data_IF_096540510995
#
_entry.id   IF_096540510995
#
_cell.length_a   1.000
_cell.length_b   1.000
_cell.length_c   1.000
_cell.angle_alpha   90.00
_cell.angle_beta   90.00
_cell.angle_gamma   90.00
#
_symmetry.space_group_name_H-M   'P 1'
#
loop_
_entity.id
_entity.type
_entity.pdbx_description
1 polymer ?
#
# COMPACT_ATOMS: atom_id res chain seq x y z
N UNK A 1 -6.53 -26.24 63.90
CA UNK A 1 -5.87 -25.91 62.74
C UNK A 1 -6.66 -25.46 61.70
N UNK A 2 -6.37 -24.63 60.81
CA UNK A 2 -6.81 -23.31 60.23
C UNK A 2 -6.55 -23.77 58.58
N UNK A 3 -7.99 -24.13 57.60
CA UNK A 3 -7.79 -24.77 56.33
C UNK A 3 -6.77 -23.75 55.53
N UNK A 4 -5.56 -24.84 54.82
CA UNK A 4 -4.72 -24.08 53.89
C UNK A 4 -5.17 -23.54 52.82
N UNK A 5 -4.86 -21.79 52.61
CA UNK A 5 -5.60 -21.43 51.32
C UNK A 5 -4.93 -22.19 50.38
N UNK A 6 -5.69 -22.60 49.80
CA UNK A 6 -5.45 -23.03 47.86
C UNK A 6 -5.45 -21.92 47.06
N UNK A 7 -4.05 -21.33 46.55
CA UNK A 7 -3.67 -20.22 45.92
C UNK A 7 -4.51 -20.80 44.71
N UNK A 8 -5.89 -20.36 44.06
CA UNK A 8 -6.47 -20.18 42.84
C UNK A 8 -5.12 -20.14 42.06
N UNK A 9 -5.05 -21.30 40.71
CA UNK A 9 -4.27 -21.19 39.80
C UNK A 9 -4.38 -20.43 39.03
N UNK A 10 -3.96 -19.85 37.67
CA UNK A 10 -4.19 -18.45 37.03
C UNK A 10 -5.82 -18.86 36.10
N UNK A 11 -6.43 -18.00 36.52
CA UNK A 11 -7.40 -17.88 35.16
C UNK A 11 -7.13 -18.27 34.05
N UNK A 12 -8.01 -18.57 33.13
CA UNK A 12 -7.55 -19.14 31.19
C UNK A 12 -7.18 -18.19 31.11
N UNK A 13 -7.41 -16.64 30.66
CA UNK A 13 -7.16 -15.08 30.67
C UNK A 13 -5.64 -14.91 31.24
N UNK A 14 -5.26 -15.05 32.43
CA UNK A 14 -4.18 -15.22 33.14
C UNK A 14 -2.93 -16.14 32.42
N UNK A 15 -3.39 -17.83 32.13
CA UNK A 15 -2.43 -17.93 31.67
C UNK A 15 -2.12 -18.31 29.95
N UNK A 16 -3.22 -17.26 29.76
CA UNK A 16 -2.71 -17.19 27.70
C UNK A 16 -1.94 -15.88 27.81
N UNK A 17 -2.27 -14.49 28.80
CA UNK A 17 -1.24 -13.20 29.19
C UNK A 17 -0.13 -13.72 29.47
N UNK A 18 0.41 -14.33 30.17
CA UNK A 18 1.71 -14.76 30.66
C UNK A 18 2.40 -15.96 29.22
N UNK A 19 1.61 -16.86 28.66
CA UNK A 19 1.86 -17.39 27.10
C UNK A 19 2.19 -16.23 26.12
N UNK A 20 1.49 -15.36 26.16
CA UNK A 20 1.94 -13.77 24.53
C UNK A 20 2.81 -13.53 25.44
N UNK A 21 2.96 -12.74 27.09
CA UNK A 21 4.46 -12.17 27.04
C UNK A 21 5.53 -12.78 27.06
N UNK A 22 5.68 -14.24 27.35
CA UNK A 22 7.01 -15.26 27.13
C UNK A 22 7.27 -15.15 25.67
N UNK A 23 6.54 -15.01 24.70
CA UNK A 23 6.81 -15.10 23.37
C UNK A 23 7.33 -13.79 23.02
N UNK A 24 6.95 -12.99 23.43
CA UNK A 24 7.96 -11.61 23.42
C UNK A 24 9.63 -11.39 23.74
N UNK A 25 9.88 -12.16 24.97
CA UNK A 25 11.23 -12.23 25.54
C UNK A 25 12.01 -13.02 24.39
N UNK A 26 12.92 -12.33 24.11
CA UNK A 26 13.65 -13.19 23.38
C UNK A 26 14.82 -12.43 23.48
N UNK A 27 16.05 -12.93 22.92
CA UNK A 27 17.11 -11.69 23.13
C UNK A 27 17.23 -10.52 22.24
N UNK A 28 18.34 -9.64 22.29
CA UNK A 28 18.24 -8.85 21.04
C UNK A 28 17.16 -7.86 20.59
N UNK A 29 16.35 -8.48 21.39
CA UNK A 29 15.12 -7.23 20.88
C UNK A 29 14.74 -6.66 22.89
N UNK A 30 14.84 -4.91 22.69
CA UNK A 30 14.71 -4.41 23.74
C UNK A 30 13.21 -4.37 24.20
N UNK A 31 12.58 -4.90 25.53
CA UNK A 31 11.28 -4.85 25.45
C UNK A 31 10.77 -3.25 25.35
N UNK A 32 11.54 -2.11 26.01
CA UNK A 32 11.33 -0.84 25.78
C UNK A 32 10.88 -0.26 24.69
N UNK A 33 11.40 -1.02 23.42
CA UNK A 33 11.03 -0.82 22.14
C UNK A 33 10.14 -1.86 21.44
N UNK A 34 9.68 -2.68 22.00
CA UNK A 34 8.22 -3.08 21.46
C UNK A 34 6.93 -3.02 22.20
N UNK A 35 6.13 -3.10 21.10
CA UNK A 35 4.87 -2.85 21.69
C UNK A 35 3.89 -4.33 20.93
N UNK A 36 3.30 -4.47 21.58
CA UNK A 36 2.30 -5.88 21.46
C UNK A 36 0.80 -5.47 21.74
N UNK A 37 -0.28 -5.87 21.17
CA UNK A 37 -1.70 -5.85 21.16
C UNK A 37 -1.95 -7.66 20.48
N UNK A 38 -3.11 -8.05 21.79
CA UNK A 38 -3.88 -8.83 21.09
C UNK A 38 -5.83 -8.91 21.52
N UNK A 39 -6.29 -8.90 20.44
CA UNK A 39 -7.77 -8.31 20.76
C UNK A 39 -8.71 -9.60 20.30
N UNK A 40 -9.71 -10.20 21.21
CA UNK A 40 -10.91 -11.14 21.31
C UNK A 40 -11.80 -9.90 20.18
N UNK A 41 -12.14 -10.48 18.36
CA UNK A 41 -12.45 -10.03 17.64
C UNK A 41 -14.38 -10.44 18.08
N UNK A 42 -14.51 -11.31 18.85
CA UNK A 42 -16.01 -11.26 19.11
C UNK A 42 -16.45 -10.28 20.47
N UNK A 43 -16.00 -10.60 21.40
CA UNK A 43 -16.09 -9.53 22.51
C UNK A 43 -15.51 -8.37 22.50
N UNK A 44 -14.59 -7.75 21.40
CA UNK A 44 -13.68 -6.84 21.55
C UNK A 44 -13.12 -6.69 22.79
N UNK A 45 -12.75 -7.73 23.52
CA UNK A 45 -11.80 -7.42 24.85
C UNK A 45 -10.23 -7.46 24.28
N UNK A 46 -9.74 -6.46 25.26
CA UNK A 46 -8.03 -7.12 24.81
C UNK A 46 -7.81 -7.83 25.55
N UNK A 47 -7.33 -9.13 25.10
CA UNK A 47 -6.80 -10.37 25.75
C UNK A 47 -5.26 -10.41 26.64
N UNK A 48 -4.27 -9.06 25.80
CA UNK A 48 -2.91 -8.84 26.00
C UNK A 48 -2.49 -7.37 25.57
N UNK A 49 -2.24 -6.34 26.19
CA UNK A 49 -1.03 -5.35 25.31
C UNK A 49 -0.23 -5.30 26.31
N UNK A 50 0.84 -5.44 25.64
CA UNK A 50 2.47 -4.62 26.24
C UNK A 50 2.44 -3.67 25.36
N UNK A 51 3.16 -2.52 26.14
CA UNK A 51 3.36 -0.58 25.53
C UNK A 51 2.30 -0.13 24.55
N UNK A 52 1.41 -0.83 24.51
CA UNK A 52 -0.18 -0.34 23.70
C UNK A 52 0.27 1.01 22.89
N UNK A 53 0.43 2.09 23.72
CA UNK A 53 0.11 3.32 23.30
C UNK A 53 1.83 3.86 22.77
N UNK A 54 2.41 2.84 22.74
CA UNK A 54 3.91 3.38 22.09
C UNK A 54 4.05 3.88 20.71
N UNK A 55 4.37 4.85 20.60
CA UNK A 55 4.84 4.88 19.70
C UNK A 55 6.44 4.65 18.70
N UNK A 56 6.70 3.40 17.69
CA UNK A 56 6.76 3.06 16.35
C UNK A 56 7.26 3.15 15.64
N UNK A 57 8.07 2.96 14.95
CA UNK A 57 8.29 2.81 13.33
C UNK A 57 7.87 1.72 12.75
N UNK A 58 6.82 1.60 12.27
CA UNK A 58 5.98 0.37 11.54
C UNK A 58 6.32 -0.64 10.41
N UNK A 59 7.52 0.01 9.79
CA UNK A 59 7.80 -0.44 8.76
C UNK A 59 6.54 -0.64 7.76
N UNK A 60 6.44 -1.97 6.97
CA UNK A 60 5.65 -1.84 5.71
C UNK A 60 3.69 -2.22 6.53
N UNK A 61 4.22 -2.11 8.14
CA UNK A 61 2.46 -2.71 8.60
C UNK A 61 1.90 -0.87 8.57
N UNK A 62 2.59 -0.13 8.31
CA UNK A 62 1.95 1.17 7.46
C UNK A 62 1.07 1.10 6.07
N UNK A 63 1.09 0.19 5.83
CA UNK A 63 0.32 -0.43 4.48
C UNK A 63 -1.09 -0.54 5.27
N UNK A 64 -1.79 -1.30 6.37
CA UNK A 64 -2.39 -1.85 6.82
C UNK A 64 -3.37 -0.64 6.98
N UNK A 65 -3.10 0.78 7.57
CA UNK A 65 -3.95 2.52 7.66
C UNK A 65 -4.22 2.77 6.44
N UNK A 66 -3.44 2.54 5.16
CA UNK A 66 -3.56 2.81 3.83
C UNK A 66 -4.39 1.98 3.35
N UNK A 67 -4.64 0.94 3.61
CA UNK A 67 -5.41 -0.46 2.67
C UNK A 67 -6.96 0.09 3.59
N UNK A 68 -6.84 0.03 4.78
CA UNK A 68 -8.10 0.70 5.45
C UNK A 68 -9.02 1.48 4.55
N UNK A 69 -8.28 2.86 4.55
CA UNK A 69 -8.49 4.19 4.34
C UNK A 69 -9.08 4.05 2.68
N UNK A 70 -8.03 3.75 1.22
CA UNK A 70 -8.34 3.31 0.55
C UNK A 70 -9.73 2.57 0.50
N UNK A 71 -10.29 1.81 0.96
CA UNK A 71 -11.12 0.38 0.64
C UNK A 71 -12.52 1.25 1.32
N UNK A 72 -12.34 1.88 2.12
CA UNK A 72 -13.44 3.41 3.20
C UNK A 72 -13.90 3.87 1.95
N UNK A 73 -12.67 4.67 1.64
CA UNK A 73 -12.77 6.19 1.00
C UNK A 73 -13.08 5.64 -1.36
N UNK A 74 -12.67 5.25 -1.54
CA UNK A 74 -12.28 5.09 -2.92
C UNK A 74 -13.59 3.32 -3.13
N UNK A 75 -13.21 2.53 -2.47
CA UNK A 75 -14.23 1.92 -2.46
C UNK A 75 -13.78 0.13 -3.40
N UNK A 76 -14.25 -0.73 -3.08
CA UNK A 76 -13.16 -2.02 -3.85
C UNK A 76 -13.13 -2.29 -5.16
N UNK A 77 -14.14 -1.53 -6.00
CA UNK A 77 -14.47 -1.78 -7.39
C UNK A 77 -13.51 -0.61 -7.95
N UNK A 78 -12.93 0.86 -7.31
CA UNK A 78 -12.25 1.97 -7.65
C UNK A 78 -11.25 1.32 -8.91
N UNK A 79 -11.01 2.29 -10.05
CA UNK A 79 -10.29 1.99 -10.84
C UNK A 79 -9.69 3.48 -11.00
N UNK A 80 -8.57 3.82 -11.86
CA UNK A 80 -7.40 4.70 -12.23
C UNK A 80 -7.80 4.73 -13.68
N UNK A 81 -8.02 5.56 -14.36
CA UNK A 81 -7.89 5.89 -15.73
C UNK A 81 -6.78 6.14 -16.51
N UNK A 82 -6.13 5.85 -17.60
CA UNK A 82 -5.33 6.48 -18.30
C UNK A 82 -6.11 6.71 -19.72
N UNK A 83 -5.41 7.90 -19.88
CA UNK A 83 -6.62 9.05 -21.06
C UNK A 83 -5.75 9.04 -22.16
N UNK A 84 -6.42 9.09 -23.43
CA UNK A 84 -5.55 10.05 -24.72
C UNK A 84 -6.84 11.33 -25.05
N UNK A 85 -6.22 12.12 -24.62
CA UNK A 85 -6.81 13.15 -24.97
C UNK A 85 -5.93 14.12 -26.48
N UNK A 86 -7.21 14.88 -27.31
CA UNK A 86 -6.42 15.69 -28.36
C UNK A 86 -6.51 17.18 -27.91
N UNK A 87 -5.63 17.66 -28.62
CA UNK A 87 -6.02 19.42 -29.10
C UNK A 87 -5.80 19.80 -30.49
N UNK A 88 -6.40 20.88 -30.52
CA UNK A 88 -7.10 21.27 -31.86
C UNK A 88 -8.14 20.11 -32.04
N UNK A 89 -8.44 19.84 -33.27
CA UNK A 89 -9.33 18.86 -33.98
C UNK A 89 -8.81 17.66 -34.81
N UNK A 90 -10.20 16.95 -35.55
CA UNK A 90 -10.15 16.11 -36.82
C UNK A 90 -10.34 16.44 -38.13
N UNK A 91 -9.47 16.52 -39.09
CA UNK A 91 -9.93 16.91 -40.00
C UNK A 91 -9.65 15.38 -40.96
N UNK A 92 -10.61 14.21 -41.54
CA UNK A 92 -10.74 13.39 -42.33
C UNK A 92 -9.91 12.65 -41.37
N UNK A 93 -8.77 11.98 -41.69
CA UNK A 93 -7.48 10.66 -41.42
C UNK A 93 -6.82 11.51 -40.76
N UNK A 94 -6.35 12.81 -40.75
CA UNK A 94 -5.54 13.88 -39.75
C UNK A 94 -6.18 14.38 -38.39
N UNK A 95 -5.22 14.29 -37.47
CA UNK A 95 -5.55 14.88 -36.30
C UNK A 95 -4.41 16.01 -35.97
N UNK A 96 -4.96 17.62 -36.12
CA UNK A 96 -4.52 18.86 -36.25
C UNK A 96 -4.31 19.60 -34.91
N UNK A 97 -3.02 18.97 -34.62
CA UNK A 97 -2.45 19.13 -33.01
C UNK A 97 -2.12 18.43 -32.39
N UNK A 98 -1.73 18.28 -31.11
CA UNK A 98 -0.93 17.04 -30.23
C UNK A 98 -1.72 16.00 -29.62
N UNK A 99 -1.57 15.01 -29.63
CA UNK A 99 -2.02 14.15 -28.39
C UNK A 99 -1.36 14.06 -26.92
N UNK A 100 -2.38 14.26 -26.30
CA UNK A 100 -1.68 13.94 -24.62
C UNK A 100 -2.02 12.55 -24.21
N UNK A 101 -1.21 11.77 -23.39
CA UNK A 101 -1.09 10.72 -22.46
C UNK A 101 -1.14 11.23 -20.99
N UNK A 102 -2.60 11.23 -20.56
CA UNK A 102 -2.87 11.83 -19.22
C UNK A 102 -2.79 10.92 -18.17
N UNK A 103 -2.13 10.87 -17.15
CA UNK A 103 -2.03 9.62 -16.43
C UNK A 103 -2.69 10.17 -15.44
N UNK A 104 -3.27 9.42 -14.70
CA UNK A 104 -4.12 9.54 -13.05
C UNK A 104 -3.27 8.77 -12.07
N UNK A 105 -2.36 8.44 -12.26
CA UNK A 105 -1.71 7.23 -11.33
C UNK A 105 -1.68 5.59 -10.78
N UNK A 106 -2.45 5.27 -12.24
CA UNK A 106 -2.32 3.59 -12.09
C UNK A 106 -0.78 3.11 -12.29
N UNK A 107 -0.44 2.43 -10.82
CA UNK A 107 0.74 1.96 -10.54
C UNK A 107 1.02 0.82 -11.31
N UNK A 108 -0.27 0.44 -12.03
CA UNK A 108 -0.04 -0.98 -12.99
C UNK A 108 -0.06 -0.82 -14.75
N UNK A 109 -0.37 0.37 -14.94
CA UNK A 109 0.10 1.30 -16.56
C UNK A 109 1.52 0.13 -16.90
N UNK A 110 0.78 -0.43 -18.26
CA UNK A 110 2.19 -0.99 -19.00
C UNK A 110 2.20 -0.81 -20.63
N UNK A 111 3.05 -1.53 -21.05
CA UNK A 111 3.31 -0.61 -22.48
C UNK A 111 2.06 -1.61 -23.43
N UNK A 112 1.41 -2.54 -22.48
CA UNK A 112 0.80 -3.29 -23.63
C UNK A 112 -1.17 -2.29 -23.51
N UNK A 113 -0.90 -1.75 -22.40
CA UNK A 113 -1.81 -0.78 -22.21
C UNK A 113 -1.91 0.58 -23.21
N UNK A 114 -0.50 0.85 -23.47
CA UNK A 114 -0.45 2.15 -24.83
C UNK A 114 -1.13 1.62 -25.63
N UNK A 115 -0.46 0.17 -26.17
CA UNK A 115 -1.07 -0.88 -27.51
C UNK A 115 -2.37 -0.59 -27.61
N UNK A 116 -2.77 -0.95 -26.44
CA UNK A 116 -4.42 -0.63 -26.63
C UNK A 116 -5.12 0.72 -27.04
N UNK A 117 -4.50 1.63 -26.13
CA UNK A 117 -4.54 3.39 -26.26
C UNK A 117 -4.56 3.65 -27.81
N UNK A 118 -3.35 3.40 -28.53
CA UNK A 118 -2.98 3.39 -29.53
C UNK A 118 -4.03 2.66 -31.16
N UNK A 119 -4.53 1.50 -30.63
CA UNK A 119 -5.48 0.55 -31.17
C UNK A 119 -6.88 1.68 -31.34
N UNK A 120 -7.48 2.34 -29.84
CA UNK A 120 -8.37 3.13 -30.01
C UNK A 120 -8.24 4.25 -30.46
N UNK A 121 -7.26 4.60 -30.72
CA UNK A 121 -6.58 6.56 -31.43
C UNK A 121 -6.90 5.81 -32.91
N UNK A 122 -6.31 4.71 -33.35
CA UNK A 122 -6.86 4.43 -34.95
C UNK A 122 -8.16 4.15 -34.82
N UNK A 123 -8.94 3.47 -33.96
CA UNK A 123 -10.27 3.26 -34.45
C UNK A 123 -10.93 4.41 -34.65
N UNK A 124 -10.83 5.49 -34.13
CA UNK A 124 -11.20 6.93 -34.17
C UNK A 124 -10.68 7.36 -35.05
N UNK A 125 -10.37 6.34 -36.51
CA UNK A 125 -10.29 7.33 -37.81
C UNK A 125 -8.81 8.09 -38.13
N UNK A 126 -8.12 8.27 -36.72
CA UNK A 126 -6.84 9.21 -37.21
C UNK A 126 -5.80 8.29 -37.49
N UNK A 127 -5.35 8.77 -38.67
CA UNK A 127 -4.11 7.90 -39.36
C UNK A 127 -2.23 8.45 -39.53
N UNK A 128 -2.52 10.28 -38.99
CA UNK A 128 -1.70 10.98 -38.62
C UNK A 128 -2.29 11.95 -37.89
N UNK A 129 -0.92 12.75 -36.88
CA UNK A 129 -0.87 13.85 -36.01
C UNK A 129 0.25 15.03 -36.71
N UNK A 130 -0.38 16.05 -37.08
CA UNK A 130 0.23 17.10 -37.30
C UNK A 130 1.75 17.69 -35.75
N UNK A 131 0.41 17.98 -34.88
CA UNK A 131 2.09 18.03 -33.74
C UNK A 131 2.70 16.50 -32.92
N UNK A 132 3.07 16.38 -31.89
CA UNK A 132 3.43 15.87 -31.09
C UNK A 132 2.29 14.84 -29.98
N UNK A 133 3.20 14.40 -29.25
CA UNK A 133 2.78 13.75 -28.22
C UNK A 133 3.28 14.65 -26.91
N UNK A 134 2.46 14.25 -25.84
CA UNK A 134 2.35 15.30 -24.42
C UNK A 134 2.37 14.68 -23.50
N UNK A 135 3.03 14.21 -22.24
CA UNK A 135 3.09 13.35 -21.18
C UNK A 135 2.89 14.35 -20.00
N UNK A 136 1.05 13.95 -19.73
CA UNK A 136 0.85 14.84 -18.80
C UNK A 136 0.65 13.89 -17.30
N UNK A 137 1.91 13.90 -16.44
CA UNK A 137 1.56 13.93 -15.02
C UNK A 137 1.13 15.00 -13.49
N UNK A 138 0.13 15.97 -14.33
CA UNK A 138 -0.15 16.85 -13.62
C UNK A 138 -1.26 16.32 -12.20
N UNK A 139 -1.32 14.94 -12.32
CA UNK A 139 -2.41 14.79 -11.05
C UNK A 139 -1.60 14.74 -10.18
N UNK A 140 -0.27 14.22 -10.17
CA UNK A 140 -0.09 14.40 -8.60
C UNK A 140 1.35 15.16 -9.07
N UNK A 141 1.80 15.45 -7.63
CA UNK A 141 2.95 16.49 -7.34
C UNK A 141 4.45 15.82 -8.05
N UNK A 142 5.42 16.97 -8.24
CA UNK A 142 7.05 16.54 -9.10
C UNK A 142 7.51 15.84 -8.11
N UNK A 143 7.19 15.50 -6.91
CA UNK A 143 8.53 14.94 -6.27
C UNK A 143 7.87 13.21 -6.30
N UNK A 144 9.12 12.43 -6.85
CA UNK A 144 9.49 11.27 -7.07
C UNK A 144 9.67 10.55 -5.61
N UNK A 145 10.03 10.47 -4.52
CA UNK A 145 9.79 10.67 -3.42
C UNK A 145 9.72 11.11 -2.29
N UNK A 146 9.49 10.32 -0.98
CA UNK A 146 8.37 11.05 0.26
C UNK A 146 9.89 11.06 1.25
N UNK A 147 9.19 12.33 2.17
CA UNK A 147 9.90 12.36 3.32
C UNK A 147 10.63 11.42 3.97
N UNK A 148 11.97 11.31 4.39
CA UNK A 148 12.05 10.77 5.40
C UNK A 148 12.68 9.29 4.83
N UNK A 149 12.54 9.14 3.60
CA UNK A 149 13.22 7.81 2.79
C UNK A 149 14.67 8.07 3.21
N UNK A 150 15.42 7.43 3.13
CA UNK A 150 17.05 6.80 3.24
C UNK A 150 17.17 7.34 1.34
N UNK A 151 18.35 7.65 0.88
CA UNK A 151 18.57 7.69 -0.42
C UNK A 151 18.65 6.64 -1.11
N UNK A 152 19.07 5.31 -0.45
CA UNK A 152 19.07 4.45 -1.13
C UNK A 152 18.18 3.55 -1.76
N UNK A 153 17.02 4.20 -1.22
CA UNK A 153 15.35 3.75 -1.01
C UNK A 153 14.96 4.19 -2.27
N UNK A 154 15.22 5.06 -2.90
CA UNK A 154 15.50 5.39 -4.55
C UNK A 154 15.22 4.96 -5.46
N UNK A 155 15.06 4.10 -6.44
CA UNK A 155 14.84 3.08 -7.26
C UNK A 155 15.10 1.41 -6.65
N UNK A 156 15.52 1.27 -5.54
CA UNK A 156 15.81 0.39 -4.83
C UNK A 156 14.86 -0.51 -4.38
N UNK A 157 14.15 0.51 -3.27
CA UNK A 157 12.75 0.14 -2.61
C UNK A 157 11.58 0.28 -3.89
N UNK A 158 11.42 1.62 -4.10
CA UNK A 158 10.05 2.22 -4.86
C UNK A 158 10.82 2.78 -6.22
N UNK A 159 10.08 2.84 -7.65
CA UNK A 159 10.71 3.80 -8.69
C UNK A 159 10.39 4.90 -8.32
N UNK A 160 10.39 5.60 -9.46
CA UNK A 160 10.07 7.20 -9.25
C UNK A 160 8.59 7.47 -8.93
N UNK A 161 7.90 7.96 -8.71
CA UNK A 161 6.12 8.56 -8.00
C UNK A 161 6.00 9.30 -9.28
N UNK A 162 4.86 9.01 -10.51
CA UNK A 162 4.13 9.91 -11.16
C UNK A 162 3.14 9.57 -11.28
N UNK A 163 2.00 10.97 -11.49
CA UNK A 163 0.83 9.86 -12.21
C UNK A 163 0.69 9.42 -13.57
N UNK A 164 2.03 9.77 -14.45
CA UNK A 164 2.56 8.84 -15.43
C UNK A 164 3.26 8.02 -15.59
N UNK A 165 3.26 7.36 -15.45
CA UNK A 165 4.25 6.06 -15.21
C UNK A 165 3.91 4.48 -16.17
N UNK A 166 4.65 4.39 -16.47
CA UNK A 166 4.52 3.44 -17.37
C UNK A 166 5.65 1.60 -16.92
N UNK A 167 5.00 0.57 -16.88
CA UNK A 167 6.12 -0.57 -16.64
C UNK A 167 7.16 -0.27 -15.21
N UNK A 168 6.12 0.79 -14.11
CA UNK A 168 7.31 0.90 -13.53
C UNK A 168 8.23 1.82 -12.98
N UNK A 169 8.19 2.89 -14.82
CA UNK A 169 9.48 3.13 -14.89
C UNK A 169 10.75 2.91 -15.40
N UNK A 170 10.84 1.57 -16.17
CA UNK A 170 11.53 1.02 -16.40
C UNK A 170 11.34 1.40 -18.14
N UNK A 171 13.07 1.50 -18.76
CA UNK A 171 13.02 1.49 -20.15
C UNK A 171 14.43 0.51 -20.34
N UNK A 172 13.93 -0.52 -20.95
CA UNK A 172 14.79 -1.67 -21.21
C UNK A 172 15.21 -2.30 -19.07
N UNK A 173 16.27 -2.57 -19.12
CA UNK A 173 17.10 -2.67 -17.55
C UNK A 173 17.23 -1.47 -16.67
N UNK A 174 16.80 0.04 -17.10
CA UNK A 174 17.36 0.74 -16.81
C UNK A 174 16.04 1.90 -16.18
N UNK A 175 15.87 1.95 -14.62
CA UNK A 175 14.61 2.82 -14.12
C UNK A 175 15.08 4.05 -14.31
N UNK A 176 14.42 4.99 -15.47
CA UNK A 176 13.95 6.38 -15.53
C UNK A 176 13.19 7.17 -14.33
N UNK A 177 14.60 8.57 -14.33
CA UNK A 177 14.06 9.75 -13.17
C UNK A 177 12.81 10.44 -14.22
N UNK A 178 12.79 10.48 -15.36
CA UNK A 178 11.64 10.79 -15.77
C UNK A 178 10.63 10.19 -16.64
N UNK A 179 9.74 9.87 -15.97
CA UNK A 179 8.68 8.69 -15.90
C UNK A 179 7.72 8.99 -17.35
N UNK A 180 7.37 10.41 -16.76
CA UNK A 180 6.21 10.72 -17.87
C UNK A 180 6.58 11.29 -19.56
N UNK A 181 7.93 11.33 -18.89
CA UNK A 181 8.98 11.59 -20.45
C UNK A 181 8.75 10.62 -21.36
N UNK A 182 9.43 8.84 -20.56
CA UNK A 182 9.50 7.61 -20.94
C UNK A 182 8.05 7.21 -20.93
N UNK A 183 6.82 7.69 -20.79
CA UNK A 183 5.55 6.96 -21.58
C UNK A 183 5.18 7.44 -22.31
N UNK A 184 6.01 8.85 -22.26
CA UNK A 184 4.88 9.68 -23.99
C UNK A 184 5.48 9.04 -25.13
N UNK A 185 6.92 8.75 -24.67
CA UNK A 185 7.99 8.02 -25.77
C UNK A 185 7.35 6.77 -26.32
N UNK A 186 7.08 5.97 -25.37
CA UNK A 186 6.66 4.44 -25.56
C UNK A 186 5.52 4.70 -26.38
N UNK A 187 4.33 5.76 -26.01
CA UNK A 187 3.12 5.91 -26.43
C UNK A 187 3.36 6.30 -27.71
N UNK A 188 3.98 7.51 -28.15
CA UNK A 188 4.18 7.69 -29.35
C UNK A 188 4.77 6.59 -30.53
N UNK A 189 5.85 5.64 -29.79
CA UNK A 189 6.14 4.30 -30.34
C UNK A 189 5.02 3.34 -30.40
N UNK A 190 4.03 3.21 -29.51
CA UNK A 190 2.68 2.40 -29.73
C UNK A 190 2.03 3.16 -31.46
N UNK A 191 1.69 4.31 -31.07
CA UNK A 191 1.26 4.93 -32.55
C UNK A 191 1.71 4.78 -33.77
N UNK A 192 3.09 4.64 -33.78
CA UNK A 192 3.75 4.21 -34.91
C UNK A 192 3.52 3.27 -34.83
N UNK A 193 3.67 1.81 -34.41
CA UNK A 193 3.31 0.67 -34.65
C UNK A 193 1.92 -0.06 -35.20
N UNK A 194 1.05 0.96 -34.19
CA UNK A 194 -0.18 1.12 -35.08
C UNK A 194 -0.58 1.77 -36.56
N UNK A 195 0.65 2.22 -37.38
CA UNK A 195 0.05 2.73 -37.95
C UNK A 195 -0.53 4.40 -38.26
N UNK A 196 0.12 5.20 -37.15
CA UNK A 196 -0.51 6.51 -37.23
C UNK A 196 1.10 7.27 -36.84
N UNK A 197 0.89 8.05 -38.04
CA UNK A 197 2.51 8.85 -38.62
C UNK A 197 2.17 10.21 -36.90
N UNK A 198 3.23 10.58 -36.58
CA UNK A 198 3.00 12.05 -35.39
C UNK A 198 4.58 12.09 -35.50
N UNK A 199 4.45 13.62 -36.73
CA UNK A 199 5.32 14.49 -37.24
C UNK A 199 5.92 15.58 -35.92
N UNK A 200 4.95 15.36 -35.20
CA UNK A 200 6.08 16.41 -33.59
C UNK A 200 6.85 15.83 -32.35
N UNK A 201 7.39 16.41 -31.70
CA UNK A 201 8.10 15.93 -30.67
C UNK A 201 7.48 15.79 -29.91
N UNK A 202 8.36 14.98 -28.04
CA UNK A 202 7.95 14.56 -27.70
C UNK A 202 8.02 15.06 -26.50
N UNK A 203 7.26 15.64 -25.32
CA UNK A 203 7.43 16.34 -24.17
C UNK A 203 6.64 15.94 -23.27
N UNK A 204 6.93 16.70 -21.78
CA UNK A 204 5.98 17.19 -20.93
C UNK A 204 5.40 18.26 -20.66
N UNK A 205 4.17 18.14 -20.55
CA UNK A 205 3.40 19.46 -20.46
C UNK A 205 1.55 18.68 -19.41
N UNK A 206 1.36 19.83 -18.83
CA UNK A 206 -0.24 19.80 -18.11
C UNK A 206 -1.16 20.69 -19.58
N UNK A 207 -2.54 20.19 -19.22
CA UNK A 207 -3.17 20.00 -20.64
C UNK A 207 -4.61 21.05 -20.17
N UNK A 208 -4.89 21.65 -20.96
CA UNK A 208 -6.01 22.92 -20.30
C UNK A 208 -6.99 21.79 -20.65
N UNK A 209 -8.61 22.04 -20.17
CA UNK A 209 -10.10 21.78 -19.69
C UNK A 209 -10.69 21.79 -21.02
N UNK A 210 -9.84 22.07 -22.55
CA UNK A 210 -10.47 21.97 -23.86
C UNK A 210 -10.26 20.98 -24.65
N UNK A 211 -9.28 19.46 -24.11
CA UNK A 211 -8.92 18.44 -25.33
C UNK A 211 -10.36 17.46 -25.49
N UNK A 212 -10.12 17.31 -26.62
CA UNK A 212 -11.46 16.01 -26.74
C UNK A 212 -10.83 14.54 -26.37
N UNK A 213 -11.55 13.61 -25.75
CA UNK A 213 -10.53 12.12 -25.68
C UNK A 213 -11.42 11.48 -26.62
N UNK A 214 -10.07 10.85 -26.78
CA UNK A 214 -9.83 9.51 -27.89
C UNK A 214 -10.12 8.19 -27.73
N UNK A 215 -9.28 8.14 -26.31
CA UNK A 215 -9.02 7.00 -25.66
C UNK A 215 -9.25 6.87 -24.29
N UNK A 216 -9.21 5.39 -23.96
CA UNK A 216 -9.43 5.12 -22.39
C UNK A 216 -8.66 3.88 -21.72
N UNK A 217 -7.75 3.84 -20.71
CA UNK A 217 -7.77 2.41 -20.74
C UNK A 217 -8.19 2.61 -18.88
N UNK A 218 -8.65 1.39 -18.04
CA UNK A 218 -8.58 1.82 -16.86
C UNK A 218 -7.82 0.28 -16.06
N UNK A 219 -7.20 0.64 -14.95
CA UNK A 219 -6.38 -0.37 -14.16
C UNK A 219 -7.21 -1.24 -13.61
N UNK A 220 -6.76 -2.48 -13.04
CA UNK A 220 -7.41 -3.30 -12.31
C UNK A 220 -8.21 -2.65 -11.27
N UNK A 221 -8.43 -3.16 -10.50
CA UNK A 221 -9.66 -3.04 -9.22
C UNK A 221 -9.02 -2.32 -8.34
N UNK A 222 -9.10 -1.84 -6.87
CA UNK A 222 -8.52 -1.49 -6.07
C UNK A 222 -8.50 -2.45 -4.79
N UNK A 223 -9.45 -3.11 -5.10
CA UNK A 223 -9.15 -4.12 -4.15
C UNK A 223 -8.10 -5.43 -4.84
N UNK A 224 -7.82 -5.85 -6.38
CA UNK A 224 -6.83 -6.20 -6.99
C UNK A 224 -4.94 -5.69 -7.01
N UNK A 225 -5.35 -4.02 -6.28
CA UNK A 225 -4.30 -3.45 -6.44
C UNK A 225 -3.93 -3.67 -4.91
N UNK A 226 -4.67 -3.43 -4.23
CA UNK A 226 -4.62 -3.81 -2.60
C UNK A 226 -3.76 -5.06 -2.19
N UNK A 227 -5.00 -6.00 -2.97
CA UNK A 227 -3.91 -7.81 -2.49
C UNK A 227 -2.37 -7.73 -3.19
N UNK A 228 -2.35 -6.99 -4.46
CA UNK A 228 -1.15 -7.18 -4.71
C UNK A 228 0.00 -6.20 -4.00
N UNK A 229 -0.54 -5.17 -3.63
CA UNK A 229 0.48 -4.30 -2.71
C UNK A 229 0.89 -5.02 -1.19
N UNK A 230 0.06 -5.78 -0.70
CA UNK A 230 -0.40 -6.33 1.00
C UNK A 230 0.26 -7.16 1.21
N UNK A 231 0.42 -8.68 -0.10
CA UNK A 231 0.89 -9.74 -0.36
C UNK A 231 2.37 -9.63 -0.21
N UNK A 232 2.55 -8.96 -1.34
CA UNK A 232 4.09 -8.60 -2.10
C UNK A 232 4.76 -7.51 -0.34
N UNK A 233 4.02 -7.00 -0.26
CA UNK A 233 4.17 -5.58 0.43
C UNK A 233 4.99 -4.45 -0.64
N UNK A 234 4.18 -4.41 -1.88
CA UNK A 234 5.10 -3.39 -2.55
C UNK A 234 4.78 -1.86 -2.34
N UNK A 235 5.97 -1.36 -2.20
CA UNK A 235 6.01 -0.03 -1.65
C UNK A 235 5.24 0.85 -2.65
N UNK A 236 5.97 0.55 -3.97
CA UNK A 236 5.67 1.52 -5.18
C UNK A 236 3.69 1.83 -5.18
N UNK A 237 3.31 0.43 -5.32
CA UNK A 237 1.79 0.60 -5.11
C UNK A 237 1.18 1.37 -3.65
N UNK A 238 1.78 1.01 -2.86
CA UNK A 238 1.34 1.57 -2.16
C UNK A 238 1.44 3.79 -1.63
N UNK A 239 2.54 3.78 -2.22
CA UNK A 239 2.91 5.23 -2.24
C UNK A 239 1.97 5.61 -3.46
N UNK A 240 1.54 4.93 -4.86
CA UNK A 240 0.60 5.70 -5.76
C UNK A 240 -0.83 5.57 -4.97
N UNK A 241 -0.89 4.76 -4.70
CA UNK A 241 -2.28 4.81 -3.83
C UNK A 241 -2.62 5.57 -2.44
N UNK A 242 -1.31 5.71 -2.07
CA UNK A 242 -1.62 7.18 -1.05
C UNK A 242 -2.01 8.68 -1.86
N UNK A 243 -1.14 9.06 -2.81
CA UNK A 243 -1.34 9.75 -3.70
C UNK A 243 -2.37 10.21 -4.25
N UNK A 244 -3.65 9.03 -4.65
CA UNK A 244 -4.24 8.66 -5.01
C UNK A 244 -5.73 9.41 -4.08
N UNK A 245 -5.47 8.77 -2.95
CA UNK A 245 -6.50 8.89 -1.70
C UNK A 245 -6.26 10.87 -1.63
N UNK A 246 -5.29 10.92 -1.34
CA UNK A 246 -5.12 12.95 -1.58
C UNK A 246 -5.80 13.31 -3.52
N UNK A 247 -5.48 12.86 -3.78
CA UNK A 247 -6.16 13.50 -5.29
C UNK A 247 -7.70 13.28 -5.59
N UNK A 248 -8.52 12.09 -4.73
CA UNK A 248 -9.55 12.17 -5.17
C UNK A 248 -10.36 13.01 -3.33
N UNK A 249 -9.59 12.64 -2.93
CA UNK A 249 -10.41 12.96 -1.36
C UNK A 249 -10.22 14.39 -1.01
N UNK A 250 -9.45 15.91 -1.19
CA UNK A 250 -8.89 16.79 -1.13
C UNK A 250 -8.48 17.41 -2.84
N UNK A 251 -8.55 17.24 -3.66
CA UNK A 251 -8.12 17.29 -4.69
C UNK A 251 -6.56 17.69 -5.04
N UNK A 252 -5.80 17.06 -3.93
CA UNK A 252 -4.61 16.71 -4.27
C UNK A 252 -3.29 16.20 -4.45
N UNK A 253 -2.70 15.00 -5.86
CA UNK A 253 -1.88 14.20 -5.74
C UNK A 253 -1.04 14.35 -5.15
N UNK A 254 -0.47 14.39 -3.60
CA UNK A 254 0.48 14.75 -2.62
C UNK A 254 -0.09 13.60 -1.75
N UNK A 255 1.75 12.70 -1.23
CA UNK A 255 1.71 12.19 -0.08
C UNK A 255 1.09 12.21 1.41
N UNK A 256 1.69 13.61 1.64
CA UNK A 256 0.67 14.81 2.72
C UNK A 256 -0.95 14.81 2.38
N UNK A 257 -1.30 14.91 1.37
CA UNK A 257 -2.75 14.94 1.27
C UNK A 257 -3.38 13.47 1.17
N UNK A 258 -2.48 12.72 0.75
CA UNK A 258 -3.11 11.27 1.34
C UNK A 258 -3.51 10.97 2.63
N UNK A 259 -1.62 10.96 3.50
CA UNK A 259 -1.83 11.09 4.35
C UNK A 259 -2.49 11.41 5.63
N UNK A 260 -3.21 12.86 5.44
CA UNK A 260 -3.87 13.21 5.89
C UNK A 260 -5.99 12.83 5.80
N UNK A 261 -5.61 11.82 4.65
CA UNK A 261 -7.00 11.32 4.36
C UNK A 261 -6.83 9.77 5.01
N UNK A 262 -5.65 9.10 5.33
CA UNK A 262 -5.88 8.30 6.26
C UNK A 262 -6.12 8.68 7.55
N UNK A 263 -5.28 9.72 8.28
CA UNK A 263 -5.39 9.68 9.61
C UNK A 263 -7.25 10.55 9.80
N UNK A 264 -7.59 10.81 8.66
CA UNK A 264 -9.01 11.59 9.39
C UNK A 264 -9.96 10.41 9.21
N UNK A 265 -9.75 9.56 7.87
CA UNK A 265 -10.52 8.14 7.96
C UNK A 265 -10.71 7.16 9.82
N UNK A 266 -8.82 7.10 10.14
CA UNK A 266 -8.74 5.96 11.41
C UNK A 266 -9.71 6.85 12.17
N UNK A 267 -9.57 8.45 11.86
CA UNK A 267 -9.70 9.31 13.25
C UNK A 267 -11.64 8.91 13.59
N UNK A 268 -12.36 8.93 12.34
CA UNK A 268 -13.20 9.01 11.96
C UNK A 268 -13.88 7.63 12.51
N UNK A 269 -13.36 6.36 12.50
CA UNK A 269 -13.66 5.20 12.61
C UNK A 269 -13.34 4.88 13.98
N UNK A 270 -13.14 6.10 14.83
CA UNK A 270 -12.81 5.44 16.33
C UNK A 270 -11.28 4.94 16.68
N UNK A 271 -10.48 4.76 16.08
CA UNK A 271 -9.01 4.21 15.94
C UNK A 271 -8.55 5.11 17.13
N UNK A 272 -8.00 4.95 17.88
CA UNK A 272 -6.51 5.31 18.46
C UNK A 272 -5.95 5.86 18.41
N UNK A 273 -5.70 7.18 18.18
CA UNK A 273 -4.86 8.04 17.31
C UNK A 273 -3.38 8.70 17.99
N UNK A 274 -3.74 8.24 19.63
CA UNK A 274 -2.75 8.82 20.02
C UNK A 274 -1.20 8.58 19.69
N UNK A 275 -0.10 9.21 19.38
CA UNK A 275 1.22 8.84 19.53
C UNK A 275 1.71 8.42 17.78
N UNK A 276 0.54 8.72 16.64
CA UNK A 276 0.16 7.82 15.24
C UNK A 276 0.81 9.24 14.75
N UNK A 277 1.13 8.96 13.33
CA UNK A 277 2.05 9.94 12.74
C UNK A 277 2.33 9.15 11.20
N UNK A 278 1.70 9.84 9.74
CA UNK A 278 1.87 8.75 8.82
C UNK A 278 1.87 10.18 7.71
N UNK A 279 3.07 9.77 7.48
CA UNK A 279 4.04 10.83 6.19
C UNK A 279 4.34 9.76 4.76
N UNK A 280 4.08 8.37 4.95
CA UNK A 280 4.44 7.61 3.46
C UNK A 280 3.19 6.94 3.69
N UNK A 281 2.52 6.05 2.38
CA UNK A 281 2.11 5.00 2.94
C UNK A 281 2.45 3.34 2.96
N UNK A 282 3.95 3.47 2.30
CA UNK A 282 4.98 2.60 2.31
C UNK A 282 5.40 1.55 3.55
N UNK A 283 5.56 2.58 4.60
CA UNK A 283 6.28 2.56 6.07
C UNK A 283 8.21 2.67 5.54
N UNK A 284 8.43 3.02 4.50
CA UNK A 284 9.85 3.51 4.52
C UNK A 284 10.53 4.48 5.53
N UNK A 285 9.53 5.71 5.14
CA UNK A 285 9.58 7.01 6.20
C UNK A 285 9.70 6.51 7.71
N UNK A 286 11.27 7.36 7.80
CA UNK A 286 11.98 7.25 8.78
C UNK A 286 10.95 7.83 10.22
N UNK A 287 9.76 8.71 9.02
CA UNK A 287 9.24 9.80 10.02
C UNK A 287 7.89 8.71 10.37
N UNK A 288 7.34 7.59 10.02
CA UNK A 288 6.75 7.18 10.35
C UNK A 288 6.06 6.61 11.88
N UNK A 289 5.26 6.28 12.44
CA UNK A 289 4.69 6.13 13.65
C UNK A 289 3.83 5.76 13.85
N UNK A 290 2.98 4.22 14.23
CA UNK A 290 2.16 3.64 14.33
C UNK A 290 2.46 3.16 15.89
N UNK A 291 1.12 2.82 17.01
CA UNK A 291 1.16 1.96 18.27
C UNK A 291 0.32 0.41 17.91
N UNK A 292 0.76 -0.14 18.79
CA UNK A 292 0.06 -1.66 18.66
C UNK A 292 -1.79 -1.52 19.12
N UNK A 293 -1.56 -0.42 19.90
CA UNK A 293 -3.35 0.50 19.67
C UNK A 293 -3.72 0.36 18.76
N UNK A 294 -3.29 1.68 17.73
CA UNK A 294 -3.95 1.84 16.53
C UNK A 294 -3.96 1.12 15.86
N UNK A 295 -2.30 0.08 15.37
CA UNK A 295 -2.84 -1.29 14.87
C UNK A 295 -4.44 -2.42 15.04
N UNK A 296 -4.61 -2.20 16.58
CA UNK A 296 -5.22 -3.40 16.94
C UNK A 296 -6.86 -2.74 16.51
N UNK A 297 -6.68 -1.70 16.78
CA UNK A 297 -7.93 -1.04 16.57
C UNK A 297 -8.37 -0.50 15.37
N UNK A 298 -7.45 -0.27 14.58
CA UNK A 298 -7.81 -0.42 12.86
C UNK A 298 -8.45 -1.82 12.37
N UNK A 299 -7.40 -3.15 12.92
CA UNK A 299 -8.08 -4.25 12.55
C UNK A 299 -9.22 -4.82 12.86
N UNK A 300 -9.90 -4.30 14.22
CA UNK A 300 -11.25 -4.85 14.83
C UNK A 300 -12.03 -3.66 14.03
N UNK A 301 -12.13 -2.48 13.50
CA UNK A 301 -12.93 -1.78 12.69
C UNK A 301 -13.44 -2.39 10.96
N UNK A 302 -11.78 -2.62 10.68
CA UNK A 302 -12.23 -3.53 9.66
C UNK A 302 -12.69 -5.07 9.50
N UNK A 303 -12.79 -5.39 10.31
CA UNK A 303 -13.24 -6.81 11.17
C UNK A 303 -15.14 -6.45 11.04
N UNK A 304 -15.28 -5.29 11.72
CA UNK A 304 -16.26 -4.78 11.65
C UNK A 304 -17.22 -4.68 10.17
N UNK A 305 -16.74 -3.86 9.31
CA UNK A 305 -16.87 -3.33 8.28
C UNK A 305 -16.82 -4.41 6.87
N UNK A 306 -17.77 -4.98 6.47
CA UNK A 306 -18.80 -5.60 5.84
C UNK A 306 -18.18 -5.30 3.91
N UNK A 307 -17.80 -4.62 3.71
CA UNK A 307 -16.84 -4.24 2.61
C UNK A 307 -15.33 -4.17 2.48
N UNK A 308 -15.06 -3.69 3.51
CA UNK A 308 -13.32 -3.55 3.83
C UNK A 308 -12.88 -5.31 4.42
N UNK A 309 -13.87 -6.14 5.16
CA UNK A 309 -13.05 -7.26 5.76
C UNK A 309 -12.72 -7.95 4.69
N UNK A 310 -13.37 -8.85 3.36
CA UNK A 310 -13.35 -9.71 3.13
C UNK A 310 -12.05 -8.89 1.62
N UNK A 311 -12.00 -8.10 1.54
CA UNK A 311 -11.13 -7.71 0.48
C UNK A 311 -9.40 -7.65 1.48
N UNK A 312 -9.53 -7.15 2.58
CA UNK A 312 -8.65 -7.33 3.65
C UNK A 312 -8.01 -8.37 3.63
N UNK A 313 -8.96 -9.42 3.97
CA UNK A 313 -8.62 -10.55 4.20
C UNK A 313 -7.74 -11.66 3.10
N UNK A 314 -8.70 -11.00 2.05
CA UNK A 314 -7.77 -12.22 0.83
C UNK A 314 -6.56 -11.14 -0.20
N UNK A 315 -6.07 -9.87 0.44
CA UNK A 315 -4.96 -8.96 0.22
C UNK A 315 -3.80 -9.16 1.17
N UNK A 316 -4.45 -10.13 2.69
CA UNK A 316 -3.12 -10.40 3.79
C UNK A 316 -2.42 -11.75 3.50
N UNK A 317 -0.71 -11.38 3.55
CA UNK A 317 -0.36 -12.71 3.55
C UNK A 317 -0.72 -14.09 4.59
N UNK A 318 -0.65 -15.33 4.17
CA UNK A 318 -1.20 -16.03 4.41
C UNK A 318 -0.29 -17.29 5.40
N UNK A 319 -0.02 -17.30 6.55
CA UNK A 319 1.02 -18.23 7.05
C UNK A 319 1.70 -19.33 6.32
N UNK A 320 2.46 -19.30 5.75
CA UNK A 320 3.28 -21.13 5.43
C UNK A 320 2.43 -21.24 3.89
N UNK A 321 2.01 -20.73 3.34
CA UNK A 321 1.01 -20.89 1.97
C UNK A 321 1.77 -19.75 1.10
N UNK A 322 1.31 -18.30 1.51
CA UNK A 322 1.87 -17.30 0.16
C UNK A 322 2.45 -16.27 0.94
N UNK A 323 2.65 -14.84 -0.17
CA UNK A 323 3.66 -13.84 -0.26
C UNK A 323 4.42 -13.74 1.00
N UNK A 324 4.47 -12.73 1.76
CA UNK A 324 5.73 -12.67 2.36
C UNK A 324 5.56 -13.23 3.77
N UNK A 325 4.60 -14.24 3.85
CA UNK A 325 4.67 -15.54 5.00
C UNK A 325 4.32 -16.59 4.59
N UNK A 326 4.81 -16.97 3.34
CA UNK A 326 5.24 -18.13 2.47
C UNK A 326 6.23 -18.73 3.52
N UNK A 327 7.11 -18.57 3.64
CA UNK A 327 8.35 -19.77 4.52
C UNK A 327 8.30 -18.94 6.00
N UNK A 328 6.94 -18.73 6.41
CA UNK A 328 7.24 -18.38 8.01
C UNK A 328 5.55 -19.04 8.04
N UNK A 329 5.60 -19.36 9.94
CA UNK A 329 4.44 -20.92 10.18
C UNK A 329 4.06 -21.32 9.81
N UNK A 330 5.00 -22.07 9.35
CA UNK A 330 4.64 -23.38 8.34
C UNK A 330 3.94 -24.10 9.07
N UNK A 331 4.16 -24.54 9.96
CA UNK A 331 3.40 -25.79 11.07
C UNK A 331 2.19 -25.29 11.44
N UNK A 332 1.23 -26.41 11.45
CA UNK A 332 0.11 -26.43 13.06
C UNK A 332 0.88 -25.73 14.02
N UNK A 333 -0.35 -24.91 14.92
CA UNK A 333 -1.50 -24.20 14.38
C UNK A 333 -2.31 -23.48 13.51
N UNK A 334 -0.71 -22.84 13.35
CA UNK A 334 -0.67 -21.41 12.51
C UNK A 334 -0.98 -21.08 11.13
N UNK A 335 -0.08 -22.66 10.68
CA UNK A 335 -0.43 -22.71 9.22
C UNK A 335 -1.49 -22.45 8.55
N UNK A 336 -1.83 -21.25 7.54
CA UNK A 336 -3.62 -21.32 7.33
C UNK A 336 -4.23 -20.26 8.01
N UNK A 337 -3.85 -20.88 9.06
CA UNK A 337 -4.98 -19.64 10.03
C UNK A 337 -4.43 -18.43 10.33
N UNK A 338 -3.44 -17.64 10.52
CA UNK A 338 -2.31 -16.50 10.44
C UNK A 338 -2.42 -15.60 9.18
N UNK A 339 -3.31 -14.67 9.02
CA UNK A 339 -3.35 -13.84 7.97
C UNK A 339 -3.08 -12.63 8.54
N UNK A 340 -1.52 -11.96 8.02
CA UNK A 340 -1.04 -10.89 8.46
C UNK A 340 -0.05 -10.63 7.63
N UNK A 341 0.11 -8.48 7.98
CA UNK A 341 0.84 -8.02 7.34
C UNK A 341 2.04 -7.73 7.83
N UNK A 342 3.46 -7.79 7.48
CA UNK A 342 4.96 -8.21 7.99
C UNK A 342 5.27 -6.89 7.64
N UNK A 343 6.24 -6.74 8.22
CA UNK A 343 6.78 -5.23 8.46
C UNK A 343 8.17 -5.63 8.34
N UNK A 344 9.77 -4.75 7.84
CA UNK A 344 10.73 -5.03 7.61
C UNK A 344 11.50 -3.38 7.36
N UNK A 345 12.48 -3.01 7.95
CA UNK A 345 13.55 -2.20 7.50
C UNK A 345 14.65 -2.05 8.42
N UNK A 346 15.92 -1.70 8.63
CA UNK A 346 16.97 -1.72 8.77
C UNK A 346 16.71 -1.57 10.55
N UNK A 347 15.78 -0.45 11.19
CA UNK A 347 15.39 0.00 12.06
C UNK A 347 14.15 -1.08 12.99
N UNK A 348 13.36 -1.66 12.20
CA UNK A 348 11.96 -2.00 12.49
C UNK A 348 11.30 -3.40 11.72
N UNK A 349 10.95 -4.13 12.86
CA UNK A 349 10.33 -5.25 12.57
C UNK A 349 8.59 -5.19 12.92
N UNK A 350 7.97 -5.75 12.00
CA UNK A 350 6.53 -5.72 12.91
C UNK A 350 5.58 -6.84 12.22
N UNK A 351 4.52 -7.37 12.61
CA UNK A 351 3.79 -8.44 12.00
C UNK A 351 1.98 -7.85 12.83
N UNK A 352 0.92 -7.88 12.01
CA UNK A 352 -0.16 -7.18 12.25
C UNK A 352 -1.30 -7.87 11.28
N UNK A 353 -1.95 -7.94 12.07
CA UNK A 353 -3.32 -9.23 11.53
C UNK A 353 -4.25 -10.16 12.18
N UNK A 354 -4.57 -11.00 11.58
CA UNK A 354 -6.05 -12.02 12.03
C UNK A 354 -5.26 -13.35 12.71
N UNK A 355 -5.97 -14.16 13.42
CA UNK A 355 -5.55 -15.51 13.70
C UNK A 355 -7.07 -16.02 13.75
N UNK A 356 -7.06 -16.94 12.71
CA UNK A 356 -8.68 -17.69 12.53
C UNK A 356 -9.86 -16.29 12.15
N UNK A 357 -10.99 -16.23 12.65
CA UNK A 357 -11.77 -15.54 12.76
C UNK A 357 -12.24 -15.05 14.21
N UNK A 358 -11.42 -15.02 15.16
CA UNK A 358 -11.34 -15.17 16.51
C UNK A 358 -10.41 -13.78 17.03
N UNK A 359 -8.89 -13.54 16.59
CA UNK A 359 -8.18 -12.71 17.28
C UNK A 359 -7.99 -11.75 16.11
N UNK A 360 -7.64 -10.52 16.49
CA UNK A 360 -6.54 -9.70 15.63
C UNK A 360 -5.61 -9.22 16.43
N UNK A 361 -4.62 -8.99 16.01
CA UNK A 361 -3.27 -8.62 16.94
C UNK A 361 -1.83 -7.97 16.43
N UNK A 362 -1.11 -7.26 16.99
CA UNK A 362 -0.07 -6.56 16.41
C UNK A 362 1.08 -6.47 17.35
N UNK A 363 2.10 -6.72 16.61
CA UNK A 363 3.26 -6.79 17.16
C UNK A 363 4.71 -5.68 16.18
N UNK A 364 5.15 -5.03 16.96
CA UNK A 364 5.73 -3.87 16.78
C UNK A 364 6.73 -3.47 16.83
N UNK A 365 8.45 -4.07 17.15
CA UNK A 365 9.63 -3.94 17.27
C UNK A 365 11.13 -2.81 16.78
N UNK A 366 11.37 -1.77 17.29
CA UNK A 366 12.23 -1.39 16.94
C UNK A 366 13.88 -1.40 17.56
N UNK A 367 14.46 -1.22 16.93
CA UNK A 367 15.99 -1.58 17.09
C UNK A 367 17.20 -0.80 16.27
N UNK A 368 18.18 -0.32 17.07
CA UNK A 368 19.58 0.52 16.17
C UNK A 368 21.01 -0.44 16.29
N UNK A 369 21.19 -1.50 15.77
CA UNK A 369 20.41 -2.82 14.92
C UNK A 369 19.10 -3.11 15.16
N UNK A 370 18.22 -3.63 14.75
CA UNK A 370 17.84 -4.68 14.81
C UNK A 370 17.75 -6.05 14.65
N UNK A 371 17.98 -7.14 15.40
CA UNK A 371 17.77 -8.48 15.13
C UNK A 371 16.71 -8.89 14.48
N UNK A 372 16.53 -8.88 13.11
CA UNK A 372 15.40 -9.39 12.50
C UNK A 372 15.33 -10.94 12.96
N UNK A 373 16.21 -11.73 13.22
CA UNK A 373 15.72 -12.94 13.27
C UNK A 373 14.96 -13.07 14.65
N UNK A 374 15.26 -12.71 15.77
CA UNK A 374 15.26 -12.27 16.93
C UNK A 374 13.40 -11.97 16.93
N UNK A 375 13.27 -10.51 16.39
CA UNK A 375 12.53 -10.05 16.06
C UNK A 375 10.74 -10.79 15.61
N UNK A 376 11.68 -11.73 14.50
CA UNK A 376 10.09 -12.33 13.60
C UNK A 376 10.20 -13.69 14.47
N UNK A 377 11.53 -14.14 15.41
CA UNK A 377 10.84 -15.05 15.97
C UNK A 377 9.80 -14.83 17.47
N UNK A 378 9.97 -13.79 18.15
CA UNK A 378 8.69 -13.15 18.91
C UNK A 378 7.82 -13.37 18.11
N UNK A 379 7.55 -12.46 17.16
CA UNK A 379 6.30 -12.02 16.45
C UNK A 379 5.43 -13.74 16.14
N UNK A 380 6.48 -14.82 15.28
CA UNK A 380 5.76 -16.31 14.96
C UNK A 380 5.66 -16.79 15.93
N UNK A 381 6.08 -17.02 17.68
CA UNK A 381 5.58 -17.24 18.74
C UNK A 381 4.30 -17.13 19.10
N UNK A 382 4.12 -15.41 19.09
CA UNK A 382 3.00 -15.10 19.63
C UNK A 382 1.74 -14.62 18.78
N UNK A 383 2.11 -15.11 17.26
CA UNK A 383 0.74 -15.33 16.60
C UNK A 383 0.80 -17.47 17.00
N UNK A 384 1.44 -17.98 16.66
CA UNK A 384 1.21 -19.34 17.14
C UNK A 384 0.49 -19.56 18.59
N UNK A 385 0.82 -18.80 19.72
CA UNK A 385 0.41 -18.79 21.02
C UNK A 385 -1.48 -18.30 20.54
N UNK A 386 -1.61 -17.63 20.19
CA UNK A 386 -3.29 -17.07 19.55
C UNK A 386 -3.65 -17.98 18.77
N UNK A 387 -2.89 -18.82 17.78
CA UNK A 387 -3.33 -19.95 17.14
C UNK A 387 -3.89 -21.56 17.93
N UNK A 388 -3.26 -21.55 18.50
CA UNK A 388 -3.17 -22.42 19.61
C UNK A 388 -4.12 -22.50 20.88
N UNK A 389 -5.38 -21.15 20.44
CA UNK A 389 -6.78 -20.86 21.63
C UNK A 389 -7.39 -21.69 20.70
#
# INVERSE_FOLDING_TARGET
MAPAATSAGPTQDGALQLRLARALKVPHVAPARSAALALDLTTGTVLFAQNGGRSLAPASNEKLPLTYAALTKLGPSFRIDTDVLGTGGQDGAVWDGALILKGNGDPTLSRADLRALAVQVKAAGVRSVTGGVIGDESAFDTRRIVAGWKPSFFIDESPPLSALVVDRARVGRIVTSTPALAAATAFRDALRKAGIAVAGPVRVGQVDDWSEPLATVSSPTLATMVRFMDRESDNFTAEMLLKQLGLNELYRGTSAAGAAVVMQTLTAAGVPMTGVRIVDGSGLSRLDRLTANALGGMLKVAWADPIVRPVLLAALPVAGVNGTLQDRLRKPPARGRVLAKTGTTDDASALSGYVSDTYAFAVVQNGHPLSYWWARRAQDRFAQVLAAQ
#
